data_IF_154778139815
#
_entry.id   IF_154778139815
#
_cell.length_a   1.000
_cell.length_b   1.000
_cell.length_c   1.000
_cell.angle_alpha   90.00
_cell.angle_beta   90.00
_cell.angle_gamma   90.00
#
_symmetry.space_group_name_H-M   'P 1'
#
loop_
_entity.id
_entity.type
_entity.pdbx_description
1 polymer ?
#
# COMPACT_ATOMS: atom_id res chain seq x y z
N UNK A 1 23.87 -10.32 6.36
CA UNK A 1 24.60 -9.79 4.66
C UNK A 1 24.19 -11.04 4.07
N UNK A 2 23.82 -12.70 4.10
CA UNK A 2 23.70 -13.61 3.76
C UNK A 2 22.10 -13.56 3.13
N UNK A 3 21.23 -12.90 4.29
CA UNK A 3 19.79 -13.21 3.86
C UNK A 3 19.64 -11.94 2.77
N UNK A 4 20.48 -10.62 2.64
CA UNK A 4 20.09 -9.74 1.86
C UNK A 4 20.40 -9.98 0.42
N UNK A 5 21.71 -10.65 0.47
CA UNK A 5 21.45 -11.59 -0.78
C UNK A 5 20.68 -12.56 -1.75
N UNK A 6 20.41 -13.18 -0.60
CA UNK A 6 18.60 -14.64 -0.89
C UNK A 6 17.85 -13.50 -1.43
N UNK A 7 17.35 -12.47 -0.52
CA UNK A 7 16.63 -11.07 -1.00
C UNK A 7 16.96 -10.69 -2.63
N UNK A 8 17.92 -10.23 -2.85
CA UNK A 8 18.15 -9.94 -3.80
C UNK A 8 18.28 -10.24 -4.90
N UNK A 9 18.61 -11.94 -4.88
CA UNK A 9 18.43 -13.40 -5.82
C UNK A 9 17.48 -13.16 -6.18
N UNK A 10 16.34 -13.71 -5.46
CA UNK A 10 15.05 -13.41 -5.36
C UNK A 10 13.99 -12.43 -6.23
N UNK A 11 14.66 -11.11 -5.84
CA UNK A 11 14.18 -9.52 -6.09
C UNK A 11 14.49 -9.32 -7.51
N UNK A 12 15.43 -10.34 -8.49
CA UNK A 12 16.55 -10.17 -9.62
C UNK A 12 16.90 -8.37 -9.56
N UNK A 13 17.64 -8.14 -8.53
CA UNK A 13 18.07 -6.88 -8.09
C UNK A 13 18.77 -6.64 -6.77
N UNK A 14 19.28 -5.41 -6.46
CA UNK A 14 19.48 -5.33 -5.48
C UNK A 14 19.26 -3.63 -4.73
N UNK A 15 19.40 -3.59 -3.00
CA UNK A 15 18.95 -2.54 -2.82
C UNK A 15 20.28 -1.01 -3.67
N UNK A 16 19.69 0.14 -4.24
CA UNK A 16 20.30 0.87 -4.52
C UNK A 16 21.89 1.44 -3.73
N UNK A 17 22.58 1.36 -4.42
CA UNK A 17 23.79 1.57 -4.02
C UNK A 17 23.85 3.19 -3.35
N UNK A 18 23.06 4.35 -3.88
CA UNK A 18 23.56 5.57 -3.43
C UNK A 18 23.74 5.81 -1.66
N UNK A 19 24.77 6.97 -1.45
CA UNK A 19 24.81 7.00 -0.31
C UNK A 19 23.97 7.63 0.69
N UNK A 20 23.74 7.32 1.63
CA UNK A 20 22.79 8.00 2.99
C UNK A 20 22.19 9.19 2.62
N UNK A 21 21.41 10.06 2.75
CA UNK A 21 21.12 11.34 2.26
C UNK A 21 21.53 12.03 3.39
N UNK A 22 22.06 13.32 3.31
CA UNK A 22 22.42 13.77 4.55
C UNK A 22 21.98 14.73 5.52
N UNK A 23 20.48 15.06 5.04
CA UNK A 23 19.50 15.35 5.79
C UNK A 23 18.30 14.59 5.63
N UNK A 24 16.78 14.74 6.21
CA UNK A 24 15.81 14.11 6.55
C UNK A 24 14.84 15.38 6.99
N UNK A 25 14.16 16.30 6.69
CA UNK A 25 12.51 16.69 7.47
C UNK A 25 11.44 15.99 8.03
N UNK A 26 10.71 16.81 9.31
CA UNK A 26 10.34 16.13 9.96
C UNK A 26 8.92 15.22 9.06
N UNK A 27 8.65 16.09 8.63
CA UNK A 27 7.40 15.60 7.34
C UNK A 27 7.88 14.23 6.12
N UNK A 28 9.06 14.71 6.05
CA UNK A 28 9.84 13.42 5.70
C UNK A 28 10.15 11.88 5.95
N UNK A 29 10.28 12.51 7.17
CA UNK A 29 11.09 10.91 8.38
C UNK A 29 9.20 10.54 9.08
N UNK A 30 8.05 11.22 8.85
CA UNK A 30 6.93 10.79 9.02
C UNK A 30 6.50 10.19 7.93
N UNK A 31 6.37 10.75 6.75
CA UNK A 31 6.44 9.81 5.17
C UNK A 31 6.95 8.97 5.03
N UNK A 32 8.53 8.43 5.67
CA UNK A 32 9.17 7.16 5.33
C UNK A 32 8.77 6.37 6.47
N UNK A 33 8.08 6.74 7.77
CA UNK A 33 7.36 5.99 8.62
C UNK A 33 5.81 5.02 8.12
N UNK A 34 5.78 5.70 7.34
CA UNK A 34 4.28 5.57 6.84
C UNK A 34 4.43 4.86 5.30
N UNK A 35 5.25 4.86 5.12
CA UNK A 35 6.36 4.10 3.77
C UNK A 35 6.43 2.67 4.31
N UNK A 36 7.60 2.65 5.47
CA UNK A 36 7.81 1.54 5.59
C UNK A 36 6.41 0.68 6.18
N UNK A 37 5.23 1.23 6.95
CA UNK A 37 4.14 0.28 7.12
C UNK A 37 3.59 -0.25 6.12
N UNK A 38 3.63 0.47 4.88
CA UNK A 38 2.54 0.18 3.83
C UNK A 38 3.77 -1.05 3.02
N UNK A 39 4.92 -0.95 3.08
CA UNK A 39 6.10 -2.16 2.44
C UNK A 39 5.55 -3.26 3.41
N UNK A 40 5.52 -3.34 4.74
CA UNK A 40 5.66 -4.72 5.85
C UNK A 40 4.36 -4.96 5.60
N UNK A 41 3.31 -4.48 5.21
CA UNK A 41 1.89 -4.73 4.57
C UNK A 41 1.75 -5.74 3.27
N UNK A 42 2.78 -4.90 2.18
CA UNK A 42 2.65 -5.20 0.96
C UNK A 42 3.57 -6.61 0.66
N UNK A 43 4.75 -6.54 1.85
CA UNK A 43 5.40 -8.00 2.10
C UNK A 43 4.26 -9.23 2.70
N UNK A 44 3.72 -9.00 3.43
CA UNK A 44 2.95 -9.84 4.32
C UNK A 44 1.99 -9.82 3.19
N UNK A 45 0.97 -9.37 2.73
CA UNK A 45 -0.34 -9.62 1.94
C UNK A 45 0.24 -10.75 0.56
N UNK A 46 1.23 -10.45 0.02
CA UNK A 46 2.17 -11.14 -1.41
C UNK A 46 2.18 -12.47 -0.57
N UNK A 47 3.35 -12.51 0.62
CA UNK A 47 3.70 -13.52 0.89
C UNK A 47 2.42 -14.70 1.25
N UNK A 48 1.21 -13.96 1.47
CA UNK A 48 -0.15 -14.74 2.03
C UNK A 48 -0.49 -15.25 0.40
N UNK A 49 -0.67 -14.39 -0.69
CA UNK A 49 -0.68 -15.17 -1.95
C UNK A 49 -0.12 -16.03 -2.62
N UNK A 50 1.21 -15.53 -2.25
CA UNK A 50 2.41 -16.49 -2.97
C UNK A 50 2.49 -17.74 -2.12
N UNK A 51 1.64 -18.05 -0.54
CA UNK A 51 1.56 -19.33 -0.39
C UNK A 51 0.26 -20.15 -1.02
N UNK A 52 -0.95 -19.04 -0.95
CA UNK A 52 -2.47 -19.73 -1.74
C UNK A 52 -2.17 -20.47 -2.65
N UNK A 53 -1.22 -19.78 -3.63
CA UNK A 53 -1.38 -20.12 -5.00
C UNK A 53 -0.37 -21.09 -4.57
N UNK A 54 0.96 -21.37 -4.07
CA UNK A 54 1.76 -22.09 -4.15
C UNK A 54 1.27 -23.61 -3.46
N UNK A 55 0.18 -23.38 -2.52
CA UNK A 55 -0.64 -24.68 -1.84
C UNK A 55 -1.32 -25.29 -2.94
N UNK A 56 -2.11 -24.71 -3.53
CA UNK A 56 -3.15 -24.63 -4.63
C UNK A 56 -4.46 -24.99 -3.78
N UNK A 57 -4.56 -23.71 -2.76
CA UNK A 57 -6.07 -23.42 -2.02
C UNK A 57 -6.95 -23.32 -2.85
N UNK A 58 -8.25 -23.49 -3.16
CA UNK A 58 -9.24 -23.64 -3.25
C UNK A 58 -9.87 -22.13 -3.46
N UNK A 59 -9.87 -21.45 -4.70
CA UNK A 59 -10.00 -20.17 -5.91
C UNK A 59 -8.84 -19.86 -6.08
N UNK A 60 -7.39 -20.53 -5.47
CA UNK A 60 -6.10 -19.77 -6.16
C UNK A 60 -5.69 -20.82 -7.02
N UNK A 61 -6.06 -22.19 -7.36
CA UNK A 61 -5.40 -22.90 -8.67
C UNK A 61 -5.06 -22.36 -10.03
N UNK A 62 -5.71 -21.29 -10.58
CA UNK A 62 -5.55 -21.21 -11.87
C UNK A 62 -5.98 -19.88 -11.80
N UNK A 63 -5.50 -18.30 -12.99
CA UNK A 63 -6.03 -17.25 -13.12
C UNK A 63 -5.32 -17.24 -14.74
N UNK A 64 -6.60 -17.38 -15.45
CA UNK A 64 -6.67 -16.77 -17.01
C UNK A 64 -5.66 -18.02 -17.87
N UNK A 65 -4.78 -16.95 -18.18
CA UNK A 65 -3.35 -17.81 -19.17
C UNK A 65 -2.39 -18.38 -18.45
N UNK A 66 -2.31 -18.08 -17.19
CA UNK A 66 -1.07 -18.24 -16.28
C UNK A 66 -0.86 -19.96 -16.03
N UNK A 67 0.04 -20.48 -15.89
CA UNK A 67 0.07 -21.52 -15.58
C UNK A 67 0.33 -21.30 -13.78
N UNK A 68 0.27 -22.08 -12.74
CA UNK A 68 0.94 -21.98 -11.35
C UNK A 68 2.18 -21.43 -11.28
N UNK A 69 2.90 -22.26 -11.69
CA UNK A 69 4.64 -21.77 -11.87
C UNK A 69 4.56 -20.75 -12.40
N UNK A 70 4.20 -20.12 -13.44
CA UNK A 70 4.92 -18.49 -13.50
C UNK A 70 4.11 -17.73 -12.78
N UNK A 71 2.61 -18.21 -11.99
CA UNK A 71 2.54 -16.95 -10.73
C UNK A 71 3.32 -17.40 -9.50
N UNK A 72 3.60 -18.53 -9.22
CA UNK A 72 4.51 -18.32 -7.98
C UNK A 72 6.37 -18.06 -8.58
N UNK A 73 6.36 -17.93 -9.95
CA UNK A 73 7.72 -17.48 -10.24
C UNK A 73 7.38 -16.03 -9.96
N UNK A 74 6.13 -15.32 -10.40
CA UNK A 74 6.21 -13.50 -10.82
C UNK A 74 6.36 -13.63 -8.90
N UNK A 75 5.18 -14.06 -7.79
CA UNK A 75 4.91 -13.48 -6.70
C UNK A 75 6.11 -13.91 -5.90
N UNK A 76 6.90 -15.14 -6.24
CA UNK A 76 8.27 -14.62 -5.41
C UNK A 76 9.12 -13.61 -5.32
N UNK A 77 9.58 -13.09 -6.76
CA UNK A 77 9.79 -12.18 -7.55
C UNK A 77 9.11 -10.55 -6.64
N UNK A 78 7.96 -10.87 -6.49
CA UNK A 78 6.87 -9.56 -6.34
C UNK A 78 7.26 -9.14 -4.54
N UNK A 79 7.37 -10.62 -3.96
CA UNK A 79 7.44 -10.97 -2.29
C UNK A 79 9.06 -10.44 -2.07
N UNK A 80 9.90 -10.71 -2.87
CA UNK A 80 11.45 -10.29 -2.41
C UNK A 80 11.25 -8.77 -3.14
N UNK A 81 10.89 -7.80 -3.88
CA UNK A 81 10.54 -6.72 -4.20
C UNK A 81 10.10 -5.72 -3.16
N UNK A 82 9.19 -6.28 -2.69
CA UNK A 82 8.76 -5.81 -1.39
C UNK A 82 9.29 -5.63 -0.17
N UNK A 83 10.15 -6.58 -0.25
CA UNK A 83 11.30 -6.96 1.02
C UNK A 83 12.15 -5.95 1.19
N UNK A 84 12.76 -5.33 -0.53
CA UNK A 84 13.82 -4.73 -0.51
C UNK A 84 13.12 -3.52 -0.50
N UNK A 85 12.23 -2.63 -0.85
CA UNK A 85 11.49 -1.46 -0.33
C UNK A 85 11.54 -1.83 1.21
N UNK A 86 10.29 -2.66 1.84
CA UNK A 86 10.70 -2.53 3.59
C UNK A 86 12.32 -1.90 3.73
N UNK A 87 12.94 -2.95 3.52
CA UNK A 87 14.43 -2.88 4.11
C UNK A 87 15.12 -1.18 3.68
N UNK A 88 14.82 -0.73 2.77
CA UNK A 88 14.98 0.64 1.56
C UNK A 88 14.38 1.44 2.77
N UNK A 89 13.32 1.77 2.78
CA UNK A 89 12.83 2.56 3.73
C UNK A 89 13.12 2.58 5.43
N UNK A 90 13.12 1.32 6.15
CA UNK A 90 13.99 1.11 7.17
C UNK A 90 15.50 2.31 7.60
N UNK A 91 15.85 1.48 5.89
CA UNK A 91 17.39 1.78 6.26
C UNK A 91 17.56 3.29 6.77
N UNK A 92 16.55 4.01 5.86
CA UNK A 92 16.32 5.36 5.85
C UNK A 92 16.34 5.97 7.06
N UNK A 93 15.24 5.44 7.66
CA UNK A 93 14.86 5.70 9.14
C UNK A 93 15.81 5.61 10.15
N UNK A 94 16.60 4.71 10.09
CA UNK A 94 17.62 3.67 10.84
C UNK A 94 19.00 5.21 10.63
N UNK A 95 19.06 5.83 9.37
CA UNK A 95 20.42 6.06 9.38
C UNK A 95 19.87 7.60 10.12
N UNK A 96 18.77 8.27 10.34
CA UNK A 96 18.50 9.27 11.12
C UNK A 96 18.27 9.03 12.41
N UNK A 97 18.43 7.96 12.86
CA UNK A 97 17.72 7.69 14.86
C UNK A 97 16.19 7.76 14.11
N UNK A 98 15.35 7.43 13.84
CA UNK A 98 14.04 7.43 13.58
C UNK A 98 13.37 5.97 13.90
N UNK A 99 12.41 5.85 14.72
CA UNK A 99 11.75 4.48 14.68
C UNK A 99 11.44 4.09 13.88
N UNK A 100 11.38 3.12 13.25
CA UNK A 100 10.70 2.14 12.44
C UNK A 100 9.85 1.75 12.63
N UNK A 101 8.89 1.43 12.42
CA UNK A 101 6.91 0.14 12.09
C UNK A 101 8.20 -1.19 11.84
N UNK A 102 7.96 -1.86 13.08
CA UNK A 102 7.57 -3.41 12.82
C UNK A 102 6.54 -4.23 12.02
N UNK A 103 6.32 -4.82 11.38
CA UNK A 103 5.09 -5.93 11.37
C UNK A 103 4.16 -6.10 12.12
N UNK A 104 2.91 -5.76 11.81
CA UNK A 104 1.97 -5.91 12.48
C UNK A 104 1.08 -7.23 12.04
N UNK A 105 0.25 -8.05 13.09
CA UNK A 105 -0.98 -8.97 12.49
C UNK A 105 -1.86 -8.82 11.18
N UNK A 106 -1.57 -9.06 9.68
CA UNK A 106 -3.14 -8.93 9.13
C UNK A 106 -3.71 -10.27 8.76
N UNK A 107 -5.00 -9.41 8.37
CA UNK A 107 -6.28 -10.28 7.35
C UNK A 107 -6.46 -9.86 6.32
N UNK A 108 -6.33 -10.44 5.48
CA UNK A 108 -6.65 -10.49 3.90
C UNK A 108 -8.08 -11.28 3.23
N UNK A 109 -9.54 -10.87 3.42
CA UNK A 109 -10.67 -11.22 3.14
C UNK A 109 -11.34 -11.61 2.00
N UNK A 110 -9.49 -11.82 1.21
CA UNK A 110 -10.18 -12.56 -0.11
C UNK A 110 -10.13 -14.25 -0.11
N UNK A 111 -10.82 -14.69 -0.92
CA UNK A 111 -11.25 -16.08 -1.25
C UNK A 111 -11.16 -17.02 -2.33
N UNK A 112 -10.30 -15.69 -3.12
CA UNK A 112 -10.42 -16.37 -4.37
C UNK A 112 -8.82 -15.47 -5.49
N UNK A 113 -8.38 -15.79 -6.33
CA UNK A 113 -7.19 -15.09 -6.90
C UNK A 113 -7.42 -14.20 -7.50
N UNK A 114 -8.64 -13.62 -8.05
CA UNK A 114 -9.02 -13.08 -9.13
C UNK A 114 -9.53 -11.58 -8.30
N UNK A 115 -9.98 -11.98 -7.18
CA UNK A 115 -10.33 -10.83 -6.11
C UNK A 115 -9.41 -10.42 -5.39
N UNK A 116 -8.12 -11.29 -5.30
CA UNK A 116 -6.89 -10.84 -4.54
C UNK A 116 -6.39 -10.03 -5.70
N UNK A 117 -6.27 -10.42 -7.23
CA UNK A 117 -5.28 -9.67 -7.95
C UNK A 117 -6.08 -8.25 -7.90
N UNK A 118 -7.14 -8.10 -7.93
CA UNK A 118 -8.57 -7.00 -8.07
C UNK A 118 -8.26 -6.26 -6.75
N UNK A 119 -7.67 -6.94 -5.53
CA UNK A 119 -7.28 -6.02 -4.29
C UNK A 119 -5.28 -5.07 -4.44
N UNK A 120 -4.92 -6.47 -4.75
CA UNK A 120 -3.22 -5.96 -5.34
C UNK A 120 -3.13 -4.93 -6.04
N UNK A 121 -4.34 -4.89 -7.43
CA UNK A 121 -4.21 -3.90 -7.97
C UNK A 121 -4.61 -2.60 -7.23
N UNK A 122 -5.37 -2.35 -6.56
CA UNK A 122 -6.32 -1.47 -5.81
C UNK A 122 -5.37 -0.83 -4.82
N UNK A 123 -4.87 -1.76 -4.02
CA UNK A 123 -3.63 -1.10 -3.21
C UNK A 123 -2.49 -0.56 -4.13
N UNK A 124 -1.90 -1.46 -4.41
CA UNK A 124 -0.59 -0.70 -5.39
C UNK A 124 -1.16 0.83 -6.40
N UNK A 125 -2.27 0.80 -7.02
CA UNK A 125 -2.26 2.11 -7.06
C UNK A 125 -2.91 3.12 -6.27
N UNK A 126 -3.13 3.12 -4.84
CA UNK A 126 -3.32 3.94 -3.74
C UNK A 126 -1.44 4.12 -3.35
N UNK A 127 -0.74 3.12 -3.63
CA UNK A 127 0.63 3.33 -3.32
C UNK A 127 1.27 4.53 -4.05
N UNK A 128 1.60 3.43 -5.45
CA UNK A 128 1.68 4.47 -6.43
C UNK A 128 1.25 6.16 -6.49
N UNK A 129 0.13 6.34 -6.41
CA UNK A 129 -0.49 7.76 -5.71
C UNK A 129 0.02 8.42 -4.43
N UNK A 130 0.11 7.51 -3.40
CA UNK A 130 0.79 7.84 -2.14
C UNK A 130 2.46 8.23 -2.78
N UNK A 131 3.06 7.76 -3.30
CA UNK A 131 4.67 7.93 -3.50
C UNK A 131 4.68 9.26 -4.26
N UNK A 132 3.68 9.39 -4.80
CA UNK A 132 3.80 11.06 -5.61
C UNK A 132 3.65 11.94 -4.64
N UNK A 133 2.81 12.17 -3.73
CA UNK A 133 2.74 12.93 -2.27
C UNK A 133 4.05 13.31 -1.58
N UNK A 134 4.67 11.57 -1.04
CA UNK A 134 5.79 11.39 -0.48
C UNK A 134 7.26 12.22 -1.18
N UNK A 135 7.12 12.33 -2.97
CA UNK A 135 7.89 12.83 -3.77
C UNK A 135 7.76 14.30 -3.50
N UNK A 136 6.51 14.78 -2.92
CA UNK A 136 6.42 16.19 -3.04
C UNK A 136 7.19 17.17 -1.81
N UNK A 137 6.39 16.13 -0.69
CA UNK A 137 7.55 16.21 0.64
C UNK A 137 8.99 16.37 0.63
N UNK A 138 9.43 15.45 0.05
CA UNK A 138 10.63 15.54 -0.44
C UNK A 138 11.12 16.27 -0.93
N UNK A 139 10.70 17.46 -1.97
CA UNK A 139 10.99 18.82 -2.71
C UNK A 139 10.71 19.71 -1.46
N UNK A 140 9.53 19.64 -0.92
CA UNK A 140 9.20 20.81 -0.23
C UNK A 140 10.75 20.98 0.95
N UNK A 141 10.60 19.65 1.26
CA UNK A 141 11.53 19.58 2.41
C UNK A 141 13.30 19.69 2.02
N UNK A 142 13.38 19.82 0.62
CA UNK A 142 15.00 19.62 0.40
C UNK A 142 15.12 18.87 0.27
N UNK A 143 14.73 17.13 0.43
CA UNK A 143 15.48 15.82 0.32
C UNK A 143 15.85 15.38 -0.68
N UNK A 144 16.64 15.93 -1.39
CA UNK A 144 17.13 15.49 -2.57
C UNK A 144 17.45 14.14 -2.33
N UNK A 145 18.36 13.51 -1.83
CA UNK A 145 19.06 12.48 -1.68
C UNK A 145 18.00 10.93 -1.56
N UNK A 146 16.98 11.04 -1.70
CA UNK A 146 16.34 9.87 -1.80
C UNK A 146 15.03 10.02 -2.52
N UNK A 147 14.74 11.54 -3.47
CA UNK A 147 13.89 11.29 -4.31
C UNK A 147 13.85 10.27 -5.88
N UNK A 148 15.08 10.13 -6.22
CA UNK A 148 15.55 9.26 -7.16
C UNK A 148 15.24 7.30 -6.73
N UNK A 149 15.22 7.42 -5.32
CA UNK A 149 15.00 6.20 -4.56
C UNK A 149 13.26 5.99 -4.63
N UNK A 150 12.94 6.85 -3.97
CA UNK A 150 11.20 7.06 -4.15
C UNK A 150 10.56 6.94 -5.72
N UNK A 151 11.18 7.81 -6.77
CA UNK A 151 10.85 7.48 -8.22
C UNK A 151 10.88 6.27 -8.89
N UNK A 152 12.15 5.05 -8.05
CA UNK A 152 12.29 3.93 -8.94
C UNK A 152 11.67 2.93 -8.40
N UNK A 153 10.81 3.30 -6.84
CA UNK A 153 9.69 2.45 -6.29
C UNK A 153 8.31 2.81 -7.11
N UNK A 154 8.16 3.89 -7.48
CA UNK A 154 7.39 4.38 -8.27
C UNK A 154 7.17 3.52 -9.75
N UNK A 155 8.40 3.55 -9.80
CA UNK A 155 8.10 2.67 -11.11
C UNK A 155 8.16 1.24 -11.50
N UNK A 156 8.35 0.64 -10.05
CA UNK A 156 8.88 -0.69 -10.09
C UNK A 156 7.11 -1.09 -9.83
N UNK A 157 6.36 -0.25 -8.70
CA UNK A 157 5.03 -1.02 -7.95
C UNK A 157 4.23 -0.86 -9.34
N UNK A 158 4.46 0.46 -10.25
CA UNK A 158 3.91 0.92 -11.60
C UNK A 158 3.76 -0.45 -12.78
N UNK A 159 5.13 -0.90 -12.77
CA UNK A 159 4.92 -2.63 -13.78
C UNK A 159 4.34 -3.52 -12.82
N UNK A 160 4.39 -3.70 -11.61
CA UNK A 160 3.44 -4.60 -11.07
C UNK A 160 1.71 -4.15 -11.22
N UNK A 161 1.35 -2.87 -10.90
CA UNK A 161 0.31 -2.52 -11.37
C UNK A 161 -0.32 -3.15 -12.76
N UNK A 162 0.77 -3.06 -14.10
CA UNK A 162 0.44 -3.22 -15.04
C UNK A 162 0.26 -4.89 -15.21
N UNK A 163 0.85 -5.45 -14.72
CA UNK A 163 0.93 -6.48 -14.61
C UNK A 163 -0.33 -7.21 -14.30
N UNK A 164 -0.74 -7.07 -12.47
CA UNK A 164 -1.83 -7.12 -12.22
C UNK A 164 -3.33 -6.65 -12.89
N UNK A 165 -2.98 -5.51 -13.88
CA UNK A 165 -4.27 -5.11 -14.75
C UNK A 165 -4.32 -6.16 -15.79
N UNK A 166 -3.54 -6.49 -16.68
CA UNK A 166 -3.23 -7.71 -17.18
C UNK A 166 -3.78 -8.89 -16.90
N UNK A 167 -3.74 -9.41 -15.42
CA UNK A 167 -3.91 -10.43 -15.39
C UNK A 167 -5.96 -10.26 -15.08
N UNK A 168 -6.10 -9.09 -14.64
CA UNK A 168 -7.90 -8.89 -14.57
C UNK A 168 -8.37 -8.32 -16.27
N UNK A 169 -7.69 -8.50 -17.10
CA UNK A 169 -8.07 -8.58 -18.70
C UNK A 169 -8.33 -6.84 -19.33
N UNK A 170 -7.73 -6.45 -17.96
CA UNK A 170 -7.12 -4.52 -18.30
C UNK A 170 -6.82 -4.40 -19.13
N UNK A 171 -6.34 -2.73 -19.36
CA UNK A 171 -5.80 -2.36 -20.08
C UNK A 171 -4.15 -2.22 -18.90
N UNK A 172 -3.48 -2.49 -19.45
CA UNK A 172 -2.34 -2.18 -17.97
C UNK A 172 -1.99 -0.89 -17.38
N UNK A 173 -1.90 0.13 -18.76
CA UNK A 173 -1.94 1.45 -18.24
C UNK A 173 -3.00 2.39 -17.85
N UNK A 174 -3.34 2.49 -17.04
CA UNK A 174 -4.45 3.06 -16.31
C UNK A 174 -5.07 4.25 -16.57
N UNK A 175 -4.26 5.29 -16.90
CA UNK A 175 -4.81 6.74 -17.00
C UNK A 175 -3.60 7.59 -17.87
N UNK A 176 -3.32 8.20 -18.29
CA UNK A 176 -2.19 9.29 -18.65
C UNK A 176 -1.57 9.94 -17.47
N UNK A 177 -2.51 10.13 -16.23
CA UNK A 177 -1.96 10.46 -14.95
C UNK A 177 -2.82 9.89 -14.26
N UNK A 178 -1.89 9.44 -13.30
CA UNK A 178 -2.66 8.68 -12.08
C UNK A 178 -2.92 9.48 -11.05
N UNK A 179 -3.98 8.96 -10.58
CA UNK A 179 -4.50 10.04 -9.34
C UNK A 179 -3.93 9.66 -7.91
N UNK A 180 -3.58 10.77 -7.72
CA UNK A 180 -2.70 11.50 -6.40
C UNK A 180 -3.58 11.06 -5.02
N UNK A 181 -2.83 10.15 -4.01
CA UNK A 181 -3.40 9.96 -3.10
C UNK A 181 -2.54 10.88 -1.79
N UNK A 182 -2.42 10.76 -0.69
CA UNK A 182 -1.90 11.15 0.44
C UNK A 182 -1.53 10.45 1.63
N UNK A 183 -0.26 10.40 2.42
CA UNK A 183 0.16 9.48 3.24
C UNK A 183 -0.65 9.22 4.52
N UNK A 184 -1.69 10.16 4.96
CA UNK A 184 -2.37 9.58 5.69
C UNK A 184 -3.32 9.16 5.34
N UNK A 185 -4.20 8.79 4.08
CA UNK A 185 -5.36 8.24 3.52
C UNK A 185 -4.52 6.37 3.27
N UNK A 186 -3.64 6.50 2.93
CA UNK A 186 -3.19 5.00 2.80
C UNK A 186 -2.85 4.32 3.78
N UNK A 187 -2.21 5.32 5.03
CA UNK A 187 -1.82 4.82 6.13
C UNK A 187 -3.17 4.60 7.18
N UNK A 188 -4.74 5.20 7.41
CA UNK A 188 -5.36 4.72 7.50
C UNK A 188 -6.14 3.63 6.72
N UNK A 189 -5.74 3.90 5.40
CA UNK A 189 -6.87 2.85 5.14
C UNK A 189 -6.06 1.24 4.51
N UNK A 190 -4.68 0.80 4.93
CA UNK A 190 -4.42 -0.13 5.74
C UNK A 190 -4.38 -0.69 7.07
N UNK A 191 -4.47 0.37 7.48
CA UNK A 191 -4.80 0.60 9.03
C UNK A 191 -5.68 -0.06 9.16
N UNK A 192 -7.09 0.90 8.88
CA UNK A 192 -8.26 0.39 8.95
C UNK A 192 -8.92 -0.86 8.51
N UNK A 193 -8.14 -1.82 7.44
CA UNK A 193 -8.92 -2.82 6.52
C UNK A 193 -8.33 -4.19 6.62
N UNK A 194 -7.04 -3.95 7.13
CA UNK A 194 -5.98 -4.98 7.05
C UNK A 194 -5.33 -5.56 8.47
N UNK A 195 -5.22 -4.35 9.08
CA UNK A 195 -4.40 -4.78 10.52
C UNK A 195 -5.36 -5.33 11.46
N UNK A 196 -4.98 -6.55 12.07
CA UNK A 196 -5.48 -7.07 13.56
C UNK A 196 -5.63 -6.21 14.45
N UNK A 197 -6.88 -5.72 15.02
CA UNK A 197 -6.65 -4.66 16.43
C UNK A 197 -5.77 -4.85 17.14
N UNK A 198 -4.82 -4.48 17.99
CA UNK A 198 -3.74 -4.55 18.81
C UNK A 198 -2.53 -4.89 18.70
N UNK A 199 -2.35 -6.05 17.28
CA UNK A 199 -1.11 -6.96 17.14
C UNK A 199 0.30 -6.04 16.69
N UNK A 200 -0.19 -4.82 16.56
CA UNK A 200 1.20 -4.30 15.69
C UNK A 200 2.26 -4.53 17.39
N UNK A 201 3.33 -4.55 17.27
CA UNK A 201 4.32 -4.28 18.04
C UNK A 201 5.03 -3.32 18.64
N UNK A 202 4.35 -2.17 18.21
CA UNK A 202 4.95 -0.40 18.51
C UNK A 202 3.88 0.28 18.65
N UNK A 203 3.97 0.83 19.18
CA UNK A 203 2.54 2.26 19.53
C UNK A 203 2.59 3.07 18.15
N UNK A 204 1.34 2.62 17.58
CA UNK A 204 0.85 3.44 16.07
C UNK A 204 1.26 5.03 16.11
N UNK A 205 0.89 5.47 17.47
CA UNK A 205 0.93 6.66 17.14
C UNK A 205 2.84 7.51 17.27
N UNK A 206 3.29 6.82 16.89
CA UNK A 206 4.62 7.22 16.27
C UNK A 206 4.43 7.22 14.67
N UNK A 207 3.63 7.03 14.44
CA UNK A 207 3.84 7.65 12.72
C UNK A 207 2.60 8.53 12.92
N UNK A 208 3.17 9.93 12.84
CA UNK A 208 2.62 10.94 13.13
C UNK A 208 1.82 11.27 11.89
N UNK A 209 0.42 10.54 11.70
CA UNK A 209 -0.34 10.73 10.52
C UNK A 209 -1.68 10.71 11.31
N UNK A 210 -3.15 11.46 10.84
CA UNK A 210 -3.98 10.57 11.65
C UNK A 210 -5.02 9.45 10.72
N UNK A 211 -5.36 8.92 11.42
CA UNK A 211 -6.29 7.84 11.38
C UNK A 211 -7.72 8.05 10.80
N UNK A 212 -8.03 8.04 9.65
CA UNK A 212 -9.18 8.19 9.44
C UNK A 212 -9.84 7.90 9.66
N UNK A 213 -11.67 7.94 9.74
CA UNK A 213 -12.97 7.16 9.86
C UNK A 213 -12.72 6.08 8.92
N UNK A 214 -13.10 4.97 9.01
CA UNK A 214 -13.66 4.06 7.93
C UNK A 214 -14.73 4.51 6.90
N UNK A 215 -14.26 4.65 6.14
CA UNK A 215 -15.90 4.69 4.86
C UNK A 215 -15.92 3.48 4.30
N UNK A 216 -17.18 2.55 4.64
CA UNK A 216 -17.79 1.41 3.58
C UNK A 216 -18.40 1.63 2.45
N UNK A 217 -18.81 1.00 1.35
CA UNK A 217 -19.72 1.38 0.64
C UNK A 217 -20.46 -0.26 1.16
N UNK A 218 -21.73 0.48 0.98
CA UNK A 218 -22.25 -0.79 1.65
C UNK A 218 -23.29 -1.19 0.17
N UNK A 219 -23.08 -0.54 -0.78
CA UNK A 219 -23.45 -1.41 -2.05
C UNK A 219 -22.44 -1.96 -2.75
N UNK A 220 -22.78 -3.26 -3.36
CA UNK A 220 -22.02 -4.21 -4.22
C UNK A 220 -21.00 -5.02 -3.17
N UNK A 221 -19.93 -5.01 -4.13
CA UNK A 221 -18.40 -6.28 -3.65
C UNK A 221 -17.89 -4.76 -2.72
N UNK A 222 -18.32 -4.14 -1.43
CA UNK A 222 -17.73 -3.20 -1.50
C UNK A 222 -17.22 -2.18 -1.77
N UNK A 223 -18.02 -2.35 -3.43
CA UNK A 223 -17.39 -1.08 -4.18
C UNK A 223 -16.25 -1.48 -5.31
N UNK A 224 -15.56 -2.76 -4.90
CA UNK A 224 -15.12 -3.59 -6.04
C UNK A 224 -15.72 -3.85 -7.42
N UNK A 225 -17.22 -3.77 -7.35
CA UNK A 225 -18.13 -3.99 -8.68
C UNK A 225 -18.80 -2.74 -9.02
N UNK A 226 -18.09 -1.56 -8.97
CA UNK A 226 -18.47 0.54 -8.95
C UNK A 226 -18.50 -0.35 -10.66
N UNK A 227 -19.25 0.25 -11.48
CA UNK A 227 -19.25 -0.05 -12.64
C UNK A 227 -18.89 1.36 -13.44
N UNK A 228 -18.17 1.89 -14.48
CA UNK A 228 -17.96 3.24 -15.16
C UNK A 228 -18.82 3.74 -15.65
N UNK A 229 -20.06 3.93 -15.00
CA UNK A 229 -21.27 4.48 -15.21
C UNK A 229 -21.42 5.86 -13.91
N UNK A 230 -22.67 6.16 -13.87
CA UNK A 230 -23.42 7.25 -13.25
C UNK A 230 -24.40 6.02 -12.84
N UNK A 231 -23.91 6.43 -11.10
CA UNK A 231 -24.74 5.34 -10.05
C UNK A 231 -24.62 6.12 -8.68
N UNK A 232 -25.91 5.67 -8.18
CA UNK A 232 -25.79 6.12 -6.83
C UNK A 232 -24.73 4.90 -5.95
N UNK A 233 -24.29 5.25 -4.98
CA UNK A 233 -23.20 4.83 -4.03
C UNK A 233 -23.46 5.38 -2.33
N UNK A 234 -24.17 4.03 -1.70
CA UNK A 234 -24.36 4.37 -0.36
C UNK A 234 -23.25 4.20 0.69
N UNK A 235 -22.54 4.95 1.29
CA UNK A 235 -21.37 5.04 1.87
C UNK A 235 -21.46 5.07 3.58
N UNK A 236 -20.74 4.78 4.70
CA UNK A 236 -21.08 4.87 6.12
C UNK A 236 -20.03 5.03 6.61
N UNK A 237 -19.75 5.99 7.46
CA UNK A 237 -18.56 5.37 8.31
C UNK A 237 -18.45 5.75 9.72
N UNK A 238 -18.13 4.93 10.89
CA UNK A 238 -18.54 5.16 12.21
C UNK A 238 -17.33 6.23 12.54
N UNK A 239 -18.06 7.01 12.82
CA UNK A 239 -17.36 8.47 13.43
C UNK A 239 -16.90 8.16 14.88
N UNK A 240 -17.62 7.35 15.61
CA UNK A 240 -17.10 7.20 17.07
C UNK A 240 -16.22 7.61 17.88
N UNK A 241 -15.36 6.95 16.92
CA UNK A 241 -13.32 7.12 17.37
C UNK A 241 -12.74 7.90 16.57
N UNK A 242 -13.52 9.06 16.03
CA UNK A 242 -12.51 9.68 15.38
C UNK A 242 -12.91 11.06 15.77
N UNK A 243 -11.25 11.33 16.00
CA UNK A 243 -10.88 12.47 17.10
C UNK A 243 -11.24 14.29 16.27
N UNK A 244 -12.11 14.47 17.01
CA UNK A 244 -12.84 15.76 16.76
C UNK A 244 -14.20 15.48 16.33
N UNK A 245 -14.51 14.37 16.36
CA UNK A 245 -15.98 14.34 15.61
C UNK A 245 -16.61 14.33 16.68
N UNK A 246 -16.86 14.46 18.14
CA UNK A 246 -17.61 14.15 19.39
C UNK A 246 -18.96 15.05 18.82
N UNK A 247 -18.81 16.11 18.19
CA UNK A 247 -19.88 17.16 17.94
C UNK A 247 -20.61 17.03 16.75
N UNK A 248 -20.44 16.09 16.34
CA UNK A 248 -21.14 15.63 14.84
C UNK A 248 -22.20 14.31 15.52
N UNK A 249 -22.07 13.90 16.77
CA UNK A 249 -22.43 12.69 17.18
C UNK A 249 -23.97 12.84 17.21
N UNK A 250 -24.42 11.65 16.65
CA UNK A 250 -26.04 12.27 17.32
C UNK A 250 -26.63 13.66 15.90
N UNK A 251 -26.22 14.17 15.16
CA UNK A 251 -26.15 15.37 14.05
C UNK A 251 -26.99 14.72 12.89
N UNK A 252 -27.49 15.71 12.22
CA UNK A 252 -27.86 15.22 11.01
C UNK A 252 -26.88 15.29 9.52
N UNK A 253 -25.87 15.06 9.97
CA UNK A 253 -24.87 15.05 9.17
C UNK A 253 -23.84 16.32 8.29
N UNK A 254 -24.82 17.69 8.92
CA UNK A 254 -24.35 18.92 8.91
C UNK A 254 -22.95 19.26 8.83
N UNK A 255 -22.33 19.90 7.96
CA UNK A 255 -21.24 20.71 8.13
C UNK A 255 -20.03 18.59 7.76
N UNK A 256 -20.52 17.77 7.38
CA UNK A 256 -19.59 16.59 7.24
C UNK A 256 -19.52 16.63 5.74
N UNK A 257 -18.35 16.44 5.19
CA UNK A 257 -17.85 16.55 3.66
C UNK A 257 -17.00 15.07 3.40
N UNK A 258 -17.86 14.21 2.41
CA UNK A 258 -16.89 13.49 1.89
C UNK A 258 -15.76 14.60 0.92
N UNK A 259 -14.24 13.89 0.97
CA UNK A 259 -13.48 14.12 -0.01
C UNK A 259 -13.16 13.31 -0.87
N UNK A 260 -13.03 13.12 -1.80
CA UNK A 260 -12.44 11.87 -3.38
C UNK A 260 -11.74 12.48 -3.88
N UNK A 261 -10.21 11.58 -4.35
CA UNK A 261 -9.45 11.84 -5.20
C UNK A 261 -10.18 11.50 -7.07
N UNK A 262 -9.31 12.55 -7.74
CA UNK A 262 -9.51 12.16 -9.12
C UNK A 262 -8.65 12.93 -9.83
N UNK A 263 -7.90 11.93 -11.18
CA UNK A 263 -7.20 11.95 -12.09
C UNK A 263 -7.26 10.78 -13.37
#
# INVERSE_FOLDING_TARGET
>A
MEQLKDISRRADGTLSNAPPPPKLGESSKTAFQALAFGEEFEQAYFSSLLQNVTDGVVGYRHHGRFTKAELVKVLENVVAQEELHAINAINVLKHFNVPAPMPCEYHFPMNNIEDAFALAESFTMLVVGTLQDVSQTLAQNRDNGVVRAIASVIGQEGEQGGFYRTLLGRVPSEKPFLTTSVGAFAFSYIHNTFVVPGSCPFDISMINLPIFAKLDVKDGSMGLDVKPKDQYLTLTADISTAGGAEKFLGGNGKDLYLTYFSG
#
